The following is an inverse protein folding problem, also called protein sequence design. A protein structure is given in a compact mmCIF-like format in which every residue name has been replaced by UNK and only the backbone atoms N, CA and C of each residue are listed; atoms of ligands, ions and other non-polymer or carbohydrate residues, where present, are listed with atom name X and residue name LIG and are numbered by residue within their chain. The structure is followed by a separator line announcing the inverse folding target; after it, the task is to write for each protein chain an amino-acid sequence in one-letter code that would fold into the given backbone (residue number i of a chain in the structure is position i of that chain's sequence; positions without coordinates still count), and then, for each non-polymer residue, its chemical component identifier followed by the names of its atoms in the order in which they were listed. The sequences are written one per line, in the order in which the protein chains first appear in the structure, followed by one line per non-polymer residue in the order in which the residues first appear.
data_IF_950810967496
#
_entry.id   IF_950810967496
#
_cell.length_a   1.000
_cell.length_b   1.000
_cell.length_c   1.000
_cell.angle_alpha   90.00
_cell.angle_beta   90.00
_cell.angle_gamma   90.00
#
_symmetry.space_group_name_H-M   'P 1'
#
loop_
_entity.id
_entity.type
_entity.pdbx_description
1 polymer ?
#
# COMPACT_ATOMS: atom_id res chain seq x y z
N UNK A 1 -15.96 7.19 1.23
CA UNK A 1 -14.48 6.25 0.64
C UNK A 1 -13.65 8.30 0.24
N UNK A 2 -14.30 8.71 -0.44
CA UNK A 2 -13.41 10.12 -0.52
C UNK A 2 -12.63 10.85 0.76
N UNK A 3 -13.56 10.98 1.70
CA UNK A 3 -13.12 11.54 2.88
C UNK A 3 -11.86 10.53 3.59
N UNK A 4 -11.73 9.22 3.69
CA UNK A 4 -10.95 8.44 4.36
C UNK A 4 -9.73 8.34 3.89
N UNK A 5 -10.20 8.79 2.36
CA UNK A 5 -8.09 8.01 1.56
C UNK A 5 -7.27 9.26 1.64
N UNK A 6 -8.11 10.73 2.00
CA UNK A 6 -6.77 11.78 2.55
C UNK A 6 -6.27 11.44 4.30
N UNK A 7 -6.97 10.63 5.55
CA UNK A 7 -6.79 10.44 6.63
C UNK A 7 -5.80 8.99 6.29
N UNK A 8 -6.40 8.23 5.76
CA UNK A 8 -5.57 7.02 5.26
C UNK A 8 -4.03 7.87 4.62
N UNK A 9 -3.72 8.13 3.80
CA UNK A 9 -2.71 9.45 3.07
C UNK A 9 -1.66 9.47 4.50
N UNK A 10 -2.68 10.90 5.14
CA UNK A 10 -1.63 10.55 6.24
C UNK A 10 -1.45 10.37 7.11
N UNK A 11 -2.01 9.28 7.66
CA UNK A 11 -1.63 8.04 8.25
C UNK A 11 0.01 7.13 7.69
N UNK A 12 -0.24 7.12 6.96
CA UNK A 12 0.91 6.86 5.58
C UNK A 12 2.15 7.33 5.81
N UNK A 13 2.10 8.70 5.73
CA UNK A 13 3.02 9.61 6.03
C UNK A 13 3.63 9.73 7.23
N UNK A 14 2.88 8.96 7.85
CA UNK A 14 3.20 9.07 9.58
C UNK A 14 4.60 8.25 9.75
N UNK A 15 5.41 9.05 10.58
CA UNK A 15 6.98 8.99 11.14
C UNK A 15 7.05 7.67 11.84
N UNK A 16 5.79 7.08 12.08
CA UNK A 16 5.51 6.20 13.02
C UNK A 16 5.38 4.97 12.29
N UNK A 17 6.08 3.59 12.80
CA UNK A 17 5.85 2.36 11.54
C UNK A 17 4.94 1.40 11.92
N UNK A 18 4.41 1.90 13.13
CA UNK A 18 3.10 1.17 13.58
C UNK A 18 1.91 1.97 13.17
N UNK A 19 1.83 3.17 12.74
CA UNK A 19 0.36 3.43 12.55
C UNK A 19 0.64 3.65 11.15
N UNK A 20 1.75 3.43 10.19
CA UNK A 20 1.91 3.31 8.71
C UNK A 20 1.25 1.67 8.54
N UNK A 21 1.51 0.49 9.67
CA UNK A 21 1.19 -1.32 9.53
C UNK A 21 -0.31 -0.88 9.29
N UNK A 22 -0.97 -0.38 11.01
CA UNK A 22 -2.29 -0.18 11.25
C UNK A 22 -2.93 0.31 10.29
N UNK A 23 -2.85 1.34 9.21
CA UNK A 23 -3.11 1.90 7.56
C UNK A 23 -3.12 0.68 6.47
N UNK A 24 -1.72 0.46 6.21
CA UNK A 24 -1.78 -0.75 5.49
C UNK A 24 -3.16 -2.29 6.23
N UNK A 25 -3.51 -2.48 7.05
CA UNK A 25 -3.97 -3.27 7.48
C UNK A 25 -5.76 -2.75 7.43
N UNK A 26 -5.82 -1.86 7.32
CA UNK A 26 -7.32 -1.03 7.26
C UNK A 26 -7.49 -1.20 5.37
N UNK A 27 -6.55 -1.01 5.01
CA UNK A 27 -6.48 -0.59 3.07
C UNK A 27 -6.71 -2.31 2.75
N UNK A 28 -5.96 -3.20 3.61
CA UNK A 28 -6.45 -4.97 3.67
C UNK A 28 -7.62 -5.32 3.41
N UNK A 29 -8.08 -4.79 4.77
CA UNK A 29 -9.40 -5.21 5.41
C UNK A 29 -10.54 -4.76 4.47
N UNK A 30 -10.52 -3.42 4.18
CA UNK A 30 -11.33 -2.72 2.80
C UNK A 30 -11.27 -3.21 1.50
N UNK A 31 -10.24 -3.84 0.93
CA UNK A 31 -10.11 -4.45 0.07
C UNK A 31 -10.99 -5.83 0.19
N UNK A 32 -10.70 -6.49 1.14
CA UNK A 32 -11.67 -7.62 1.60
C UNK A 32 -12.78 -7.62 1.66
N UNK A 33 -13.60 -6.64 1.33
CA UNK A 33 -15.13 -6.02 1.49
C UNK A 33 -15.51 -6.00 0.04
N UNK A 34 -16.17 -6.90 -0.50
CA UNK A 34 -16.58 -7.09 -2.05
C UNK A 34 -17.00 -5.90 -2.72
N UNK A 35 -16.04 -5.46 -3.83
CA UNK A 35 -16.45 -5.04 -4.32
C UNK A 35 -15.46 -3.15 -4.48
N UNK A 36 -14.76 -3.22 -3.22
CA UNK A 36 -14.23 -2.15 -2.90
C UNK A 36 -12.55 -2.01 -3.56
N UNK A 37 -12.39 -3.09 -3.71
CA UNK A 37 -10.86 -2.92 -4.18
C UNK A 37 -10.81 -2.59 -6.16
N UNK A 38 -12.08 -2.89 -6.47
CA UNK A 38 -12.23 -1.73 -8.12
C UNK A 38 -12.05 -0.20 -7.74
N UNK A 39 -12.95 0.17 -6.70
CA UNK A 39 -13.08 1.17 -6.33
C UNK A 39 -11.54 1.60 -5.83
N UNK A 40 -10.74 1.31 -5.52
CA UNK A 40 -9.31 1.85 -5.06
C UNK A 40 -8.80 2.34 -6.23
N UNK A 41 -8.73 1.70 -6.82
CA UNK A 41 -8.10 1.56 -8.72
C UNK A 41 -7.51 3.29 -8.32
N UNK A 42 -8.94 4.37 -8.76
CA UNK A 42 -8.37 5.71 -8.96
C UNK A 42 -7.08 6.04 -7.93
N UNK A 43 -7.25 5.56 -6.54
CA UNK A 43 -6.72 6.24 -5.52
C UNK A 43 -5.52 5.74 -5.19
N UNK A 44 -4.50 4.60 -5.83
CA UNK A 44 -3.85 4.24 -6.03
C UNK A 44 -2.51 5.18 -6.34
N UNK A 45 -2.79 6.18 -7.23
CA UNK A 45 -2.01 7.50 -7.28
C UNK A 45 -2.22 7.94 -6.29
N UNK A 46 -2.61 8.55 -5.17
CA UNK A 46 -2.69 8.95 -3.91
C UNK A 46 -1.40 8.35 -3.03
N UNK A 47 -2.50 6.64 -2.87
CA UNK A 47 -1.80 5.81 -1.85
C UNK A 47 -0.46 5.22 -1.81
N UNK A 48 0.14 5.01 -3.45
CA UNK A 48 1.45 4.24 -3.31
C UNK A 48 2.64 4.77 -3.73
N UNK A 49 2.65 6.27 -3.83
CA UNK A 49 3.98 7.03 -3.65
C UNK A 49 4.82 7.08 -2.26
N UNK A 50 4.49 6.98 -1.04
CA UNK A 50 5.11 6.55 -0.42
C UNK A 50 6.20 5.39 -0.27
N UNK A 51 5.61 4.30 -1.16
CA UNK A 51 6.33 3.29 -1.13
C UNK A 51 7.49 3.39 -2.19
N UNK A 52 6.98 4.69 -2.86
CA UNK A 52 8.35 4.42 -4.48
C UNK A 52 9.86 4.09 -4.14
N UNK A 53 10.23 5.17 -3.42
CA UNK A 53 11.03 5.39 -3.07
C UNK A 53 11.27 4.50 -1.56
N UNK A 54 11.75 3.43 -0.91
CA UNK A 54 12.10 2.99 -0.24
C UNK A 54 12.05 3.75 1.01
N UNK A 55 11.63 4.14 1.68
CA UNK A 55 11.70 5.74 2.88
C UNK A 55 12.55 5.51 4.02
N UNK A 56 13.06 4.19 3.73
CA UNK A 56 13.78 3.87 4.84
C UNK A 56 14.65 4.64 5.44
N UNK A 57 14.77 5.59 4.86
CA UNK A 57 15.38 7.15 5.99
C UNK A 57 14.30 7.85 6.37
N UNK A 58 12.89 7.79 6.22
CA UNK A 58 12.02 8.54 7.06
C UNK A 58 11.37 7.58 8.06
N UNK A 59 11.56 6.43 8.09
CA UNK A 59 11.60 5.78 9.31
C UNK A 59 12.58 5.64 10.74
N UNK A 60 12.02 6.37 11.68
CA UNK A 60 12.49 6.42 12.98
C UNK A 60 14.23 5.17 12.92
N UNK A 61 15.51 5.99 13.07
CA UNK A 61 16.78 5.59 12.66
C UNK A 61 16.63 3.83 14.37
N UNK A 62 16.06 4.37 15.03
CA UNK A 62 15.79 3.53 16.33
C UNK A 62 14.67 2.48 16.21
N UNK A 63 14.20 2.22 14.81
CA UNK A 63 13.10 0.61 14.53
C UNK A 63 14.53 -0.07 14.08
N UNK A 64 14.45 -1.44 14.65
CA UNK A 64 15.24 -2.33 14.30
C UNK A 64 15.17 -2.70 12.72
N UNK A 65 15.91 -3.47 11.80
CA UNK A 65 15.69 -3.49 10.51
C UNK A 65 14.89 -4.85 10.38
N UNK A 66 14.76 -5.40 11.29
CA UNK A 66 13.78 -7.01 11.06
C UNK A 66 11.98 -6.02 11.09
N UNK A 67 11.86 -4.92 12.20
CA UNK A 67 10.63 -4.47 11.97
C UNK A 67 10.38 -3.59 10.30
N UNK A 68 11.58 -2.98 10.12
CA UNK A 68 11.47 -2.55 8.74
C UNK A 68 10.93 -3.58 7.91
N UNK A 69 11.73 -4.93 7.46
CA UNK A 69 11.46 -5.71 6.96
C UNK A 69 10.40 -6.25 7.29
N UNK A 70 9.91 -6.22 8.14
CA UNK A 70 7.99 -7.05 8.58
C UNK A 70 7.03 -5.97 7.78
N UNK A 71 7.57 -4.80 7.46
CA UNK A 71 6.97 -3.37 6.95
C UNK A 71 6.37 -3.82 5.90
N UNK A 72 8.04 -4.03 5.00
CA UNK A 72 7.93 -4.09 3.96
C UNK A 72 7.08 -5.24 3.14
N UNK A 73 7.60 -6.54 3.51
CA UNK A 73 6.71 -7.87 3.31
C UNK A 73 5.47 -7.30 3.29
N UNK A 74 4.73 -6.84 4.40
CA UNK A 74 3.27 -6.40 4.57
C UNK A 74 2.80 -5.58 3.13
N UNK A 75 4.10 -4.29 3.06
CA UNK A 75 3.65 -3.67 1.80
C UNK A 75 3.59 -4.31 0.28
N UNK A 76 4.48 -5.58 0.33
CA UNK A 76 4.04 -6.19 -0.66
C UNK A 76 2.81 -6.86 -0.81
N UNK A 77 2.75 -7.84 0.26
CA UNK A 77 1.40 -8.63 0.24
C UNK A 77 -0.22 -7.52 0.22
N UNK A 78 0.42 -6.41 0.86
CA UNK A 78 -1.01 -5.64 0.51
C UNK A 78 -0.87 -4.75 -1.22
N UNK A 79 -0.02 -5.06 -1.76
CA UNK A 79 0.04 -4.51 -3.40
C UNK A 79 -0.47 -5.66 -4.13
N UNK A 80 -0.67 -6.94 -4.07
CA UNK A 80 -0.84 -8.05 -4.19
C UNK A 80 -2.48 -8.48 -3.92
N UNK A 81 -2.82 -8.09 -3.46
CA UNK A 81 -4.95 -8.15 -2.97
C UNK A 81 -5.13 -6.77 -3.31
N UNK A 82 -4.25 -5.88 -3.77
CA UNK A 82 -4.86 -4.69 -4.61
C UNK A 82 -5.05 -4.80 -6.17
N UNK A 83 -3.78 -5.50 -6.49
CA UNK A 83 -3.83 -6.64 -7.55
C UNK A 83 -5.46 -7.94 -8.00
N UNK A 84 -5.45 -8.54 -7.35
CA UNK A 84 -6.25 -9.05 -6.86
C UNK A 84 -7.42 -8.62 -6.91
N UNK A 85 -8.18 -7.89 -6.44
CA UNK A 85 -9.09 -7.03 -6.01
C UNK A 85 -9.91 -6.19 -6.73
N UNK A 86 -8.48 -5.73 -6.94
CA UNK A 86 -8.97 -4.30 -8.11
C UNK A 86 -9.14 -4.23 -9.69
N UNK A 87 -9.26 -5.27 -10.17
CA UNK A 87 -9.61 -5.81 -11.48
C UNK A 87 -8.72 -5.82 -12.96
N UNK A 88 -8.92 -5.95 -13.86
CA UNK A 88 -7.82 -6.27 -15.12
C UNK A 88 -6.69 -4.72 -15.17
N UNK A 89 -7.24 -3.20 -14.39
CA UNK A 89 -6.47 -2.14 -14.66
C UNK A 89 -6.05 -2.14 -13.50
N UNK A 90 -6.18 -3.12 -12.30
CA UNK A 90 -5.05 -2.80 -11.53
C UNK A 90 -3.66 -2.61 -11.36
N UNK A 91 -3.14 -3.69 -12.26
CA UNK A 91 -1.57 -3.97 -12.04
C UNK A 91 -0.80 -2.68 -13.01
N UNK A 92 -1.64 -2.55 -13.99
CA UNK A 92 -1.03 -1.36 -15.35
C UNK A 92 -1.27 0.18 -14.13
N UNK A 93 -2.21 0.52 -13.09
CA UNK A 93 -1.93 1.31 -12.45
C UNK A 93 -1.06 0.85 -11.49
N UNK A 94 -0.70 0.08 -10.37
CA UNK A 94 0.75 0.15 -9.80
C UNK A 94 1.62 -0.10 -10.32
N UNK A 95 1.77 -0.23 -11.37
CA UNK A 95 3.09 -0.62 -12.08
C UNK A 95 3.38 0.49 -12.63
N UNK A 96 2.63 1.59 -12.85
CA UNK A 96 2.97 2.97 -13.29
C UNK A 96 4.01 3.65 -12.23
N UNK A 97 3.25 3.48 -11.03
CA UNK A 97 3.50 4.08 -9.70
C UNK A 97 4.96 3.59 -8.88
N UNK A 98 4.60 2.60 -9.00
CA UNK A 98 5.44 1.27 -8.67
C UNK A 98 6.57 0.71 -9.33
N UNK A 99 7.47 1.40 -10.38
CA UNK A 99 7.57 0.16 -11.45
C UNK A 99 8.71 -0.66 -11.04
N UNK A 100 9.16 -0.73 -9.98
CA UNK A 100 9.61 -1.92 -9.36
C UNK A 100 8.78 -3.13 -8.84
N UNK A 101 7.26 -3.43 -9.05
CA UNK A 101 6.57 -3.76 -8.77
C UNK A 101 5.94 -5.03 -9.71
N UNK A 102 6.36 -6.36 -9.05
CA UNK A 102 6.02 -7.32 -10.40
C UNK A 102 4.55 -8.00 -9.98
N UNK A 103 3.86 -8.20 -10.56
CA UNK A 103 2.28 -9.07 -10.49
C UNK A 103 2.16 -10.12 -9.76
N UNK A 104 1.58 -10.13 -9.34
CA UNK A 104 1.25 -11.57 -8.16
C UNK A 104 0.76 -12.58 -8.90
N UNK A 105 -0.20 -12.16 -9.90
CA UNK A 105 -0.59 -12.93 -10.70
C UNK A 105 0.18 -13.46 -12.17
N UNK A 106 0.58 -14.20 -11.86
CA UNK A 106 1.38 -15.28 -12.78
C UNK A 106 0.06 -15.44 -14.14
N UNK A 107 0.12 -15.00 -15.39
CA UNK A 107 -0.17 -14.95 -16.13
C UNK A 107 0.19 -16.33 -16.89
#
# INVERSE_FOLDING_TARGET
MVDLVPKLRKGLNSNCLEKRTKMLELIEQICHLNGCGRLMVPFYRQLLPPFRHSNQSKISTDISQTSKDKYWNKVDRILNVLEQTGGPTAYINIKYILPHYQSCLQH
#
